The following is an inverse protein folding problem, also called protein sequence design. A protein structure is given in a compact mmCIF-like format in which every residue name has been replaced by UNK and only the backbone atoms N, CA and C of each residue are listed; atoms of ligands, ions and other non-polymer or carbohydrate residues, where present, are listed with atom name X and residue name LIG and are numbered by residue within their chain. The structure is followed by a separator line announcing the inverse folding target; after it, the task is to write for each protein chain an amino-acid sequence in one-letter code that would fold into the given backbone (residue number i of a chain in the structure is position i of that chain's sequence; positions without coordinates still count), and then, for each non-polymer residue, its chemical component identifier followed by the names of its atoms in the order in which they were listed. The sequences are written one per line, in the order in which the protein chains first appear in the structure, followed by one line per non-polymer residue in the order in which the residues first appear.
data_IF_103639202439
#
_entry.id   IF_103639202439
#
_cell.length_a   1.000
_cell.length_b   1.000
_cell.length_c   1.000
_cell.angle_alpha   90.00
_cell.angle_beta   90.00
_cell.angle_gamma   90.00
#
_symmetry.space_group_name_H-M   'P 1'
#
loop_
_entity.id
_entity.type
_entity.pdbx_description
1 polymer ?
#
# COMPACT_ATOMS: atom_id res chain seq x y z
N UNK A 1 14.84 1.34 23.27
CA UNK A 1 13.68 -0.03 22.98
C UNK A 1 12.85 0.62 21.94
N UNK A 2 13.26 1.08 21.29
CA UNK A 2 12.10 1.38 20.01
C UNK A 2 10.80 0.07 19.44
N UNK A 3 10.82 -0.52 20.45
CA UNK A 3 9.65 -1.91 20.14
C UNK A 3 8.06 -1.09 20.60
N UNK A 4 7.31 -0.46 19.87
CA UNK A 4 5.94 0.25 20.09
C UNK A 4 4.97 -1.56 19.83
N UNK A 5 5.38 -1.92 20.95
CA UNK A 5 4.01 -2.87 21.30
C UNK A 5 2.55 -2.67 20.73
N UNK A 6 2.23 -1.41 20.35
CA UNK A 6 0.91 -0.67 19.67
C UNK A 6 1.16 -0.58 18.77
N UNK A 7 2.12 -0.49 17.74
CA UNK A 7 2.49 -0.35 16.41
C UNK A 7 1.24 -0.42 15.57
N UNK A 8 0.17 -0.89 15.64
CA UNK A 8 -0.82 -1.28 15.04
C UNK A 8 -1.61 -0.60 15.04
N UNK A 9 -1.59 -0.48 16.39
CA UNK A 9 -3.18 0.59 16.44
C UNK A 9 -2.42 2.07 15.97
N UNK A 10 -1.35 2.55 16.47
CA UNK A 10 -0.73 3.92 15.98
C UNK A 10 -0.75 4.09 14.91
N UNK A 11 -0.69 2.91 13.66
CA UNK A 11 -1.22 2.56 12.02
C UNK A 11 -2.44 3.03 11.88
N UNK A 12 -3.05 2.03 13.37
CA UNK A 12 -4.65 2.55 12.55
C UNK A 12 -5.33 3.85 12.71
N UNK A 13 -4.90 5.00 14.00
CA UNK A 13 -5.11 6.32 14.24
C UNK A 13 -4.72 7.15 13.36
N UNK A 14 -3.20 6.71 12.57
CA UNK A 14 -2.79 7.56 11.51
C UNK A 14 -3.59 7.61 10.25
N UNK A 15 -4.44 5.80 10.21
CA UNK A 15 -5.68 6.09 8.76
C UNK A 15 -6.92 6.68 9.29
N UNK A 16 -7.72 7.14 10.43
CA UNK A 16 -8.34 7.32 11.28
C UNK A 16 -8.09 9.07 11.16
N UNK A 17 -7.05 9.52 11.24
CA UNK A 17 -6.84 10.83 11.03
C UNK A 17 -7.05 11.36 10.02
N UNK A 18 -6.30 10.35 9.03
CA UNK A 18 -6.56 10.81 7.46
C UNK A 18 -7.97 11.09 6.92
N UNK A 19 -8.77 10.04 7.41
CA UNK A 19 -10.08 9.82 6.97
C UNK A 19 -11.05 11.46 7.98
N UNK A 20 -10.35 11.91 8.80
CA UNK A 20 -11.08 13.02 9.25
C UNK A 20 -10.63 13.94 8.58
N UNK A 21 -9.47 14.04 7.94
CA UNK A 21 -9.04 15.05 7.40
C UNK A 21 -9.91 15.44 5.78
N UNK A 22 -10.23 13.89 5.16
CA UNK A 22 -10.42 13.68 3.84
C UNK A 22 -11.87 14.20 3.17
N UNK A 23 -12.80 14.88 3.89
CA UNK A 23 -13.89 15.95 3.69
C UNK A 23 -13.22 17.42 3.53
N UNK A 24 -12.72 18.17 4.20
CA UNK A 24 -11.54 19.01 3.98
C UNK A 24 -10.78 18.92 2.65
N UNK A 25 -10.12 18.10 2.14
CA UNK A 25 -9.27 17.81 0.64
C UNK A 25 -10.22 17.62 -0.62
N UNK A 26 -12.00 17.65 -0.51
CA UNK A 26 -12.96 17.86 -1.66
C UNK A 26 -13.79 18.46 -1.37
N UNK A 27 -14.32 18.95 -2.83
CA UNK A 27 -15.21 19.36 -2.69
C UNK A 27 -16.84 18.15 -2.36
N UNK A 28 -18.11 18.55 -2.33
CA UNK A 28 -19.25 17.73 -2.47
C UNK A 28 -19.51 17.19 -3.45
N UNK A 29 -18.93 16.89 -4.85
CA UNK A 29 -19.09 16.43 -5.94
C UNK A 29 -18.29 15.05 -5.97
N UNK A 30 -16.54 15.77 -5.69
CA UNK A 30 -15.53 14.64 -5.62
C UNK A 30 -16.41 13.59 -4.73
N UNK A 31 -16.67 14.03 -3.42
CA UNK A 31 -17.10 13.44 -2.52
C UNK A 31 -18.37 12.57 -2.89
N UNK A 32 -18.95 12.59 -3.36
CA UNK A 32 -20.38 12.07 -4.16
C UNK A 32 -20.22 10.73 -4.94
N UNK A 33 -18.90 11.16 -5.75
CA UNK A 33 -18.65 10.48 -6.88
C UNK A 33 -17.44 9.97 -6.68
N UNK A 34 -17.15 9.66 -4.83
CA UNK A 34 -15.83 8.94 -4.30
C UNK A 34 -14.12 8.64 -5.62
N UNK A 35 -14.57 10.38 -6.42
CA UNK A 35 -13.52 10.74 -7.25
C UNK A 35 -13.59 11.41 -8.08
N UNK A 36 -12.24 12.02 -8.80
CA UNK A 36 -12.78 13.14 -9.87
C UNK A 36 -12.10 12.87 -11.09
N UNK A 37 -13.05 13.44 -12.37
CA UNK A 37 -12.88 13.46 -13.39
C UNK A 37 -11.56 14.07 -13.89
N UNK A 38 -10.78 13.54 -14.50
CA UNK A 38 -9.61 15.02 -15.08
C UNK A 38 -8.95 14.06 -16.99
N UNK A 39 -8.31 15.20 -17.23
CA UNK A 39 -7.62 14.93 -18.54
C UNK A 39 -6.23 14.45 -17.87
N UNK A 40 -6.06 13.36 -18.34
CA UNK A 40 -4.74 12.44 -18.33
C UNK A 40 -3.75 13.39 -19.26
N UNK A 41 -2.34 13.30 -19.04
CA UNK A 41 -1.48 13.93 -19.76
C UNK A 41 -1.41 13.36 -22.16
N UNK A 42 -2.48 12.50 -21.74
CA UNK A 42 -2.66 12.34 -23.48
C UNK A 42 -3.09 12.83 -23.87
N UNK A 43 -4.53 13.57 -23.12
CA UNK A 43 -5.67 14.48 -23.46
C UNK A 43 -6.85 13.52 -23.79
N UNK A 44 -6.90 12.28 -22.81
CA UNK A 44 -7.83 11.33 -22.31
C UNK A 44 -8.44 11.49 -21.17
N UNK A 45 -10.33 11.95 -21.14
CA UNK A 45 -11.22 12.22 -19.85
C UNK A 45 -10.49 10.80 -19.20
N UNK A 46 -10.55 10.60 -18.02
CA UNK A 46 -9.93 9.40 -17.12
C UNK A 46 -10.51 9.94 -15.40
N UNK A 47 -10.59 8.79 -15.02
CA UNK A 47 -11.65 8.79 -13.80
C UNK A 47 -10.68 8.74 -12.82
N UNK A 48 -10.03 9.26 -11.58
CA UNK A 48 -9.50 9.29 -10.68
C UNK A 48 -9.89 8.98 -9.00
N UNK A 49 -9.95 7.55 -8.65
CA UNK A 49 -10.30 7.62 -7.39
C UNK A 49 -9.91 8.44 -5.87
N UNK A 50 -9.97 8.85 -5.60
CA UNK A 50 -10.11 9.91 -4.34
C UNK A 50 -8.82 9.57 -3.47
N UNK A 51 -8.14 9.79 -3.06
CA UNK A 51 -6.58 9.86 -2.17
C UNK A 51 -7.32 8.75 -1.33
N UNK A 52 -6.13 8.24 -1.04
CA UNK A 52 -6.31 6.78 -0.03
C UNK A 52 -4.71 6.90 0.66
N UNK A 53 -4.40 6.20 1.97
CA UNK A 53 -3.31 6.21 2.55
C UNK A 53 -3.34 4.54 3.12
N UNK A 54 -1.89 4.12 2.38
CA UNK A 54 -1.72 2.68 2.86
C UNK A 54 -0.27 2.89 3.44
N UNK A 55 -0.63 1.50 4.65
CA UNK A 55 0.77 1.25 5.45
C UNK A 55 1.29 -0.08 5.10
N UNK A 56 1.81 -0.20 4.65
CA UNK A 56 2.36 -1.87 4.69
C UNK A 56 3.62 -1.47 6.06
N UNK A 57 3.23 -2.81 7.15
CA UNK A 57 4.13 -3.09 8.40
C UNK A 57 4.87 -4.26 8.09
N UNK A 58 5.90 -4.67 8.68
CA UNK A 58 6.75 -5.80 8.47
C UNK A 58 7.06 -5.64 10.27
N UNK A 59 6.68 -7.17 10.74
CA UNK A 59 7.58 -7.71 12.09
C UNK A 59 8.33 -7.99 11.97
N UNK A 60 9.88 -7.08 12.24
CA UNK A 60 11.17 -8.58 12.16
C UNK A 60 11.58 -9.82 12.70
N UNK A 61 10.75 -9.61 13.80
CA UNK A 61 10.55 -10.74 14.40
C UNK A 61 9.87 -12.25 13.71
N UNK A 62 9.04 -12.05 12.82
CA UNK A 62 8.37 -12.90 11.78
C UNK A 62 9.19 -13.79 11.11
N UNK A 63 10.45 -13.08 10.69
CA UNK A 63 10.80 -13.71 9.62
C UNK A 63 12.46 -13.81 9.72
N UNK A 64 13.01 -15.62 10.26
CA UNK A 64 14.28 -15.56 10.01
C UNK A 64 15.75 -15.32 9.31
N UNK A 65 14.57 -15.17 8.27
CA UNK A 65 15.97 -14.85 6.92
C UNK A 65 15.52 -12.96 7.01
N UNK A 66 15.36 -12.20 7.36
CA UNK A 66 15.67 -10.75 7.50
C UNK A 66 17.27 -11.12 8.67
N UNK A 67 18.46 -10.55 7.88
CA UNK A 67 20.02 -10.76 8.35
C UNK A 67 20.61 -9.30 8.07
N UNK A 68 20.11 -8.42 7.29
CA UNK A 68 20.86 -6.71 6.74
C UNK A 68 19.56 -5.99 6.37
N UNK A 69 19.78 -4.56 5.90
CA UNK A 69 19.05 -3.81 6.20
C UNK A 69 18.77 -3.98 4.61
N UNK A 70 19.28 -4.48 3.67
CA UNK A 70 18.48 -4.69 2.36
C UNK A 70 17.62 -5.53 2.31
N UNK A 71 17.57 -6.51 2.63
CA UNK A 71 16.74 -7.60 3.35
C UNK A 71 15.51 -7.17 3.49
N UNK A 72 15.43 -5.98 4.78
CA UNK A 72 14.55 -5.14 5.83
C UNK A 72 13.52 -4.46 4.36
N UNK A 73 14.47 -3.94 3.53
CA UNK A 73 14.15 -2.74 2.66
C UNK A 73 13.29 -3.42 2.10
N UNK A 74 13.54 -5.04 1.48
CA UNK A 74 12.80 -5.21 0.52
C UNK A 74 11.56 -5.79 0.70
N UNK A 75 11.61 -6.37 2.39
CA UNK A 75 9.87 -6.61 3.03
C UNK A 75 9.31 -5.61 3.43
N UNK A 76 9.67 -4.39 3.41
CA UNK A 76 9.11 -2.97 3.77
C UNK A 76 8.23 -2.75 2.13
N UNK A 77 8.93 -2.46 1.13
CA UNK A 77 8.69 -2.56 -0.18
C UNK A 77 7.66 -3.50 -0.78
N UNK A 78 7.65 -4.43 -0.37
CA UNK A 78 6.59 -5.68 -0.31
C UNK A 78 5.50 -5.42 0.47
N UNK A 79 5.56 -5.06 1.83
CA UNK A 79 4.42 -4.83 2.55
C UNK A 79 3.89 -3.72 1.82
N UNK A 80 4.37 -2.80 1.67
CA UNK A 80 3.85 -0.95 0.66
C UNK A 80 3.27 -1.63 -0.33
N UNK A 81 3.58 -2.37 -0.96
CA UNK A 81 3.38 -3.23 -2.47
C UNK A 81 1.78 -3.63 -2.17
N UNK A 82 1.88 -4.19 -1.28
CA UNK A 82 0.41 -4.94 -0.91
C UNK A 82 -0.49 -4.29 -0.13
N UNK A 83 0.06 -3.16 0.33
CA UNK A 83 -0.95 -2.38 1.08
C UNK A 83 -1.91 -1.46 -0.45
N UNK A 84 -0.80 -0.87 -1.13
CA UNK A 84 -1.71 -0.30 -1.83
C UNK A 84 -2.27 -1.15 -2.86
N UNK A 85 -2.07 -2.42 -3.32
CA UNK A 85 -3.23 -2.67 -3.86
C UNK A 85 -5.17 -3.21 -3.15
N UNK A 86 -5.14 -2.66 -2.04
CA UNK A 86 -6.26 -2.56 -1.30
C UNK A 86 -6.70 -1.47 -1.85
N UNK A 87 -7.82 -1.48 -1.94
CA UNK A 87 -8.73 0.27 -2.12
C UNK A 87 -9.10 0.56 -1.08
N UNK A 88 -8.67 2.20 -1.31
CA UNK A 88 -9.19 2.88 0.01
C UNK A 88 -7.75 3.26 1.06
N UNK A 89 -8.31 3.41 2.20
CA UNK A 89 -7.33 3.27 3.15
C UNK A 89 -6.86 1.90 3.86
N UNK A 90 -5.18 1.51 4.08
CA UNK A 90 -5.33 0.11 4.23
C UNK A 90 -3.89 0.17 5.03
N UNK A 91 -3.94 -0.89 5.85
CA UNK A 91 -2.73 -1.77 6.75
C UNK A 91 -2.59 -2.62 6.01
N UNK A 92 -1.57 -3.37 5.65
CA UNK A 92 -0.98 -4.58 5.45
C UNK A 92 0.13 -4.90 6.16
N UNK A 93 -0.10 -6.34 7.43
CA UNK A 93 1.29 -6.67 7.56
C UNK A 93 1.59 -7.62 7.08
N UNK A 94 2.62 -7.82 6.37
CA UNK A 94 3.53 -9.03 6.00
C UNK A 94 3.73 -10.05 6.59
N UNK A 95 3.17 -10.94 6.53
CA UNK A 95 3.24 -12.30 7.09
C UNK A 95 4.35 -12.99 6.35
N UNK A 96 5.46 -13.91 7.13
CA UNK A 96 5.99 -15.19 6.36
C UNK A 96 5.20 -15.93 5.39
N UNK A 97 5.76 -16.09 4.51
CA UNK A 97 4.96 -17.42 3.74
C UNK A 97 4.42 -18.62 4.51
N UNK A 98 3.47 -19.05 4.51
CA UNK A 98 3.12 -20.39 4.50
C UNK A 98 3.75 -21.28 3.37
N UNK A 99 4.68 -22.19 4.03
CA UNK A 99 5.31 -23.18 3.00
C UNK A 99 4.43 -23.65 1.60
N UNK A 100 3.02 -23.41 2.04
CA UNK A 100 2.02 -23.95 0.73
C UNK A 100 1.04 -22.66 -0.16
N UNK A 101 2.02 -21.59 -0.12
CA UNK A 101 1.56 -20.24 -1.06
C UNK A 101 2.50 -20.35 -2.29
N UNK A 102 3.09 -20.78 -3.45
CA UNK A 102 3.30 -20.94 -4.09
C UNK A 102 3.03 -19.52 -4.85
N UNK A 103 3.61 -18.26 -4.59
CA UNK A 103 3.24 -17.28 -5.64
C UNK A 103 4.08 -17.15 -6.16
N UNK A 104 3.26 -17.41 -7.77
CA UNK A 104 3.68 -17.65 -8.94
C UNK A 104 4.40 -16.20 -9.20
N UNK A 105 5.19 -15.82 -9.76
CA UNK A 105 6.14 -14.68 -9.85
C UNK A 105 5.36 -14.50 -11.89
N UNK A 106 5.25 -13.29 -11.77
CA UNK A 106 4.85 -12.75 -13.19
C UNK A 106 6.03 -12.87 -13.89
N UNK A 107 5.92 -13.84 -15.19
CA UNK A 107 7.18 -14.13 -15.56
C UNK A 107 7.50 -12.83 -16.78
N UNK A 108 8.11 -12.19 -16.50
CA UNK A 108 8.31 -11.30 -17.36
C UNK A 108 8.68 -11.58 -18.54
N UNK A 109 7.84 -11.68 -19.87
CA UNK A 109 8.56 -12.14 -21.39
C UNK A 109 9.74 -10.88 -21.55
N UNK A 110 10.52 -10.96 -21.92
CA UNK A 110 11.48 -10.44 -23.02
C UNK A 110 11.35 -10.51 -24.12
N UNK A 111 10.98 -9.13 -24.40
CA UNK A 111 10.39 -8.91 -25.83
C UNK A 111 11.86 -8.85 -26.54
N UNK A 112 12.01 -9.97 -27.43
CA UNK A 112 13.13 -10.22 -28.17
C UNK A 112 12.92 -9.25 -29.31
N UNK A 113 13.88 -8.03 -29.07
CA UNK A 113 13.90 -6.83 -30.83
C UNK A 113 14.09 -8.24 -32.08
N UNK A 114 13.00 -7.59 -32.99
CA UNK A 114 13.37 -8.42 -34.65
C UNK A 114 14.72 -7.34 -35.23
#
# INVERSE_FOLDING_TARGET
MFESKDWQERCQQILHAFETLYPQLYNLRHLQQAGINAVDRHGNETFYPLLSLSIGAVRILDFANIKAEIDLTEYASKAKSMAKRLTGNSLYQLKPANENEVIQKPRIRLVTEQ
#
